data_IF_119300732807
#
_entry.id   IF_119300732807
#
_cell.length_a   1.000
_cell.length_b   1.000
_cell.length_c   1.000
_cell.angle_alpha   90.00
_cell.angle_beta   90.00
_cell.angle_gamma   90.00
#
_symmetry.space_group_name_H-M   'P 1'
#
loop_
_entity.id
_entity.type
_entity.pdbx_description
1 polymer ?
#
# COMPACT_ATOMS: atom_id res chain seq x y z
N UNK A 1 -1.73 12.63 16.74
CA UNK A 1 -2.42 14.36 16.38
C UNK A 1 -2.55 14.21 14.24
N UNK A 2 -3.37 15.01 14.04
CA UNK A 2 -3.45 14.70 12.63
C UNK A 2 -3.03 16.12 12.23
N UNK A 3 -1.30 16.06 11.84
CA UNK A 3 -0.50 17.04 11.63
C UNK A 3 -0.36 17.40 10.05
N UNK A 4 -0.47 18.49 9.43
CA UNK A 4 -0.26 18.53 8.21
C UNK A 4 0.58 17.60 7.49
N UNK A 5 0.39 16.44 6.69
CA UNK A 5 0.96 15.80 5.54
C UNK A 5 1.77 16.82 4.92
N UNK A 6 3.56 16.51 5.34
CA UNK A 6 3.89 16.92 4.53
C UNK A 6 4.73 16.12 3.36
N UNK A 7 4.49 15.92 1.99
CA UNK A 7 5.51 15.52 1.25
C UNK A 7 6.71 15.93 1.15
N UNK A 8 7.52 14.91 1.37
CA UNK A 8 9.24 15.17 0.67
C UNK A 8 9.79 15.12 -0.82
N UNK A 9 8.91 14.99 -1.61
CA UNK A 9 9.18 14.83 -2.65
C UNK A 9 9.83 13.70 -3.31
N UNK A 10 9.18 12.69 -2.41
CA UNK A 10 9.64 11.30 -3.16
C UNK A 10 9.41 10.70 -4.13
N UNK A 11 10.32 10.34 -5.59
CA UNK A 11 9.73 10.23 -6.69
C UNK A 11 8.95 8.48 -6.65
N UNK A 12 7.62 8.74 -6.56
CA UNK A 12 6.52 7.76 -6.66
C UNK A 12 6.88 6.76 -8.17
N UNK A 13 7.02 7.00 -9.46
CA UNK A 13 6.78 6.48 -10.60
C UNK A 13 5.98 7.66 -11.56
N UNK A 14 5.79 6.87 -12.47
CA UNK A 14 4.69 8.03 -13.30
C UNK A 14 3.17 7.58 -13.16
N UNK A 15 2.80 9.03 -12.86
CA UNK A 15 0.91 8.68 -13.02
C UNK A 15 0.39 7.89 -14.09
N UNK A 16 -0.92 7.28 -13.69
CA UNK A 16 -1.51 7.72 -12.61
C UNK A 16 -1.21 6.55 -11.69
N UNK A 17 -0.77 7.13 -10.38
CA UNK A 17 -0.63 6.18 -9.19
C UNK A 17 -1.99 6.02 -8.36
N UNK A 18 -1.61 4.67 -7.25
CA UNK A 18 -2.81 3.77 -7.09
C UNK A 18 -1.52 3.62 -5.58
N UNK A 19 -2.35 4.19 -4.79
CA UNK A 19 -1.25 4.07 -3.07
C UNK A 19 -1.97 3.29 -2.39
N UNK A 20 -1.17 2.58 -1.62
CA UNK A 20 -1.56 1.34 -0.80
C UNK A 20 -1.24 1.46 0.48
N UNK A 21 -2.13 1.06 1.37
CA UNK A 21 -1.90 0.95 2.89
C UNK A 21 -2.72 0.15 3.26
N UNK A 22 -1.40 -0.86 3.66
CA UNK A 22 -1.37 -2.03 4.23
C UNK A 22 -1.84 -2.29 5.49
N UNK A 23 -1.77 -1.45 6.36
CA UNK A 23 -1.51 -1.33 8.24
C UNK A 23 0.15 -1.20 8.52
N UNK A 24 -0.12 -0.97 9.96
CA UNK A 24 1.12 -0.65 10.86
C UNK A 24 1.31 -2.00 11.74
N UNK A 25 0.36 -2.65 11.84
CA UNK A 25 0.38 -3.51 13.13
C UNK A 25 0.86 -4.79 11.79
N UNK A 26 0.32 -6.35 13.33
CA UNK A 26 0.67 -7.61 12.33
C UNK A 26 -0.46 -8.45 11.37
N UNK A 27 -1.23 -7.50 11.03
CA UNK A 27 -2.09 -7.86 10.20
C UNK A 27 -1.51 -7.25 8.72
N UNK A 28 -0.97 -6.10 8.96
CA UNK A 28 -0.71 -5.85 7.69
C UNK A 28 -0.12 -7.09 6.71
N UNK A 29 0.74 -7.53 7.88
CA UNK A 29 1.48 -8.60 6.39
C UNK A 29 0.82 -9.31 6.02
N UNK A 30 -0.44 -9.59 6.39
CA UNK A 30 -1.69 -10.65 5.45
C UNK A 30 -2.27 -9.70 4.82
N UNK A 31 -2.55 -8.35 5.18
CA UNK A 31 -3.37 -7.29 4.28
C UNK A 31 -2.65 -7.03 3.04
N UNK A 32 -1.29 -6.65 3.17
CA UNK A 32 -0.73 -6.62 1.82
C UNK A 32 -0.64 -8.04 0.69
N UNK A 33 -0.23 -8.97 1.60
CA UNK A 33 -0.36 -10.16 0.32
C UNK A 33 -1.64 -10.14 -0.32
N UNK A 34 -2.79 -9.64 0.54
CA UNK A 34 -4.12 -9.58 0.01
C UNK A 34 -4.78 -8.44 -0.78
N UNK A 35 -4.20 -7.38 -0.76
CA UNK A 35 -4.15 -6.28 -1.36
C UNK A 35 -3.51 -6.70 -3.03
N UNK A 36 -1.91 -7.42 -2.89
CA UNK A 36 -1.20 -8.03 -3.96
C UNK A 36 -2.11 -8.91 -5.20
N UNK A 37 -3.25 -9.84 -4.12
CA UNK A 37 -3.98 -10.13 -5.03
C UNK A 37 -5.10 -9.67 -6.02
N UNK A 38 -5.39 -8.50 -5.43
CA UNK A 38 -6.25 -7.61 -6.21
C UNK A 38 -5.45 -6.53 -7.27
N UNK A 39 -4.17 -6.51 -7.11
CA UNK A 39 -3.85 -5.84 -7.97
C UNK A 39 -3.09 -6.57 -9.12
N UNK A 40 -3.09 -8.21 -9.19
CA UNK A 40 -3.28 -8.82 -9.71
C UNK A 40 -4.81 -8.46 -11.06
N UNK A 41 -5.49 -8.07 -10.35
CA UNK A 41 -6.49 -8.53 -11.23
C UNK A 41 -7.08 -6.98 -12.18
N UNK A 42 -6.29 -5.37 -11.19
CA UNK A 42 -6.69 -4.38 -11.94
C UNK A 42 -5.95 -4.83 -13.88
N UNK A 43 -7.10 -4.40 -14.02
CA UNK A 43 -6.47 -4.74 -16.16
C UNK A 43 -5.55 -3.23 -16.17
N UNK A 44 -6.14 -1.68 -16.01
CA UNK A 44 -5.53 -0.77 -16.01
C UNK A 44 -3.84 -0.74 -15.79
N UNK A 45 -3.24 0.08 -16.56
CA UNK A 45 -1.74 0.47 -16.57
C UNK A 45 -1.60 1.72 -15.81
N UNK A 46 -1.12 1.01 -14.28
CA UNK A 46 -0.78 2.08 -13.37
C UNK A 46 0.42 1.98 -12.34
N UNK A 47 0.48 3.17 -12.14
CA UNK A 47 1.87 2.70 -10.99
C UNK A 47 1.30 2.36 -9.45
N UNK A 48 1.21 1.04 -9.24
CA UNK A 48 0.90 0.40 -7.68
C UNK A 48 2.13 1.04 -6.66
N UNK A 49 1.91 2.13 -5.52
CA UNK A 49 2.80 2.39 -4.32
C UNK A 49 2.62 2.02 -3.56
N UNK A 50 3.26 1.05 -2.41
CA UNK A 50 2.67 0.92 -1.09
C UNK A 50 3.72 1.59 -0.32
N UNK A 51 2.92 2.49 0.98
CA UNK A 51 3.76 3.14 1.84
C UNK A 51 3.82 1.86 2.89
N UNK A 52 5.21 1.61 3.26
CA UNK A 52 5.14 0.85 4.34
C UNK A 52 5.82 1.03 5.61
N UNK A 53 5.00 0.76 6.39
CA UNK A 53 5.73 1.48 8.02
C UNK A 53 7.15 0.84 8.34
N UNK A 54 8.34 1.09 8.97
CA UNK A 54 9.16 1.05 9.63
C UNK A 54 9.07 -0.47 10.63
N UNK A 55 7.68 0.19 11.20
CA UNK A 55 7.37 -1.39 12.32
C UNK A 55 7.32 -2.98 11.61
N UNK A 56 7.15 -2.48 10.09
CA UNK A 56 6.84 -3.78 9.19
C UNK A 56 8.46 -4.13 8.48
N UNK A 57 8.46 -5.94 9.51
CA UNK A 57 9.83 -6.29 8.52
C UNK A 57 9.62 -6.97 7.28
N UNK A 58 10.28 -6.32 6.35
CA UNK A 58 9.59 -6.47 4.69
C UNK A 58 9.83 -8.39 4.60
N UNK A 59 11.03 -8.81 5.10
CA UNK A 59 11.19 -10.20 4.97
C UNK A 59 10.45 -11.34 5.42
N UNK A 60 9.24 -10.42 6.29
CA UNK A 60 7.90 -11.81 6.67
C UNK A 60 6.65 -11.36 5.25
N UNK A 61 6.96 -10.22 4.62
CA UNK A 61 6.12 -10.14 3.73
C UNK A 61 6.41 -10.95 2.42
N UNK A 62 8.21 -10.53 2.06
CA UNK A 62 8.25 -11.45 0.72
C UNK A 62 8.08 -13.29 1.07
N UNK A 63 8.03 -13.68 2.35
CA UNK A 63 7.74 -15.01 2.60
C UNK A 63 6.30 -15.34 2.16
N UNK A 64 5.62 -14.49 2.84
CA UNK A 64 3.71 -14.67 2.87
C UNK A 64 4.02 -14.52 1.03
N UNK A 65 4.29 -13.38 0.88
CA UNK A 65 3.74 -13.37 -0.89
C UNK A 65 4.62 -14.39 -1.71
N UNK A 66 5.73 -15.25 -1.50
CA UNK A 66 6.11 -16.23 -2.21
C UNK A 66 5.30 -17.16 -2.63
N UNK A 67 4.62 -17.28 -1.91
CA UNK A 67 3.02 -18.64 -1.72
C UNK A 67 2.14 -18.04 -2.48
N UNK A 68 2.47 -16.89 -3.06
CA UNK A 68 1.19 -16.62 -4.25
C UNK A 68 2.02 -15.98 -5.62
N UNK A 69 3.58 -16.92 -5.56
CA UNK A 69 4.23 -16.36 -6.63
C UNK A 69 4.71 -14.90 -7.02
N UNK A 70 4.97 -13.96 -6.02
CA UNK A 70 5.34 -12.83 -5.98
C UNK A 70 6.78 -12.38 -5.54
N UNK A 71 7.41 -12.09 -6.51
CA UNK A 71 8.95 -12.03 -6.13
C UNK A 71 9.37 -10.38 -6.08
N UNK A 72 10.26 -10.37 -4.84
CA UNK A 72 10.69 -8.97 -4.58
C UNK A 72 11.87 -8.96 -4.87
N UNK A 73 12.34 -7.87 -5.28
CA UNK A 73 13.94 -7.64 -5.63
C UNK A 73 13.99 -5.83 -5.62
N UNK A 74 15.18 -5.35 -5.49
CA UNK A 74 15.00 -3.85 -5.42
C UNK A 74 13.92 -3.24 -5.23
N UNK A 75 13.51 -2.98 -3.98
CA UNK A 75 12.47 -2.73 -3.17
C UNK A 75 11.44 -2.42 -4.25
N UNK A 76 10.68 -3.67 -4.84
CA UNK A 76 9.63 -3.56 -6.16
C UNK A 76 9.15 -5.55 -6.06
N UNK A 77 7.81 -5.33 -5.53
CA UNK A 77 6.95 -6.86 -5.55
C UNK A 77 6.69 -6.70 -7.25
N UNK A 78 6.79 -7.98 -8.10
CA UNK A 78 6.44 -8.09 -9.50
C UNK A 78 6.23 -9.76 -9.49
N UNK A 79 5.01 -9.85 -10.09
CA UNK A 79 4.57 -11.32 -10.88
C UNK A 79 3.69 -10.52 -11.91
N UNK A 80 4.09 -11.47 -13.09
CA UNK A 80 4.13 -11.38 -14.71
C UNK A 80 3.51 -9.81 -14.67
N UNK A 81 3.43 -9.11 -15.70
CA UNK A 81 3.29 -7.73 -15.85
C UNK A 81 2.91 -6.67 -14.65
N UNK A 82 2.89 -7.39 -13.64
CA UNK A 82 2.26 -6.74 -12.32
C UNK A 82 3.48 -6.06 -11.33
N UNK A 83 3.35 -5.01 -11.09
CA UNK A 83 4.58 -4.33 -9.95
C UNK A 83 3.89 -3.49 -8.84
N UNK A 84 4.29 -3.63 -7.68
CA UNK A 84 4.63 -2.84 -6.84
C UNK A 84 5.58 -2.33 -6.16
N UNK A 85 5.68 -0.99 -6.11
CA UNK A 85 6.95 -0.10 -5.68
C UNK A 85 6.83 -0.30 -4.06
N UNK A 86 7.53 -0.45 -2.99
CA UNK A 86 7.92 -0.47 -1.83
C UNK A 86 8.68 0.98 -1.03
N UNK A 87 7.51 1.93 -1.06
CA UNK A 87 8.07 3.26 -0.45
C UNK A 87 8.14 3.09 1.03
N UNK A 88 9.51 3.41 1.95
CA UNK A 88 9.74 3.59 3.28
C UNK A 88 9.45 5.10 3.86
N UNK A 89 8.70 5.44 4.75
CA UNK A 89 8.73 6.78 4.91
C UNK A 89 7.93 8.05 4.13
N UNK A 90 7.45 7.26 3.01
CA UNK A 90 6.54 7.71 2.02
C UNK A 90 5.04 8.18 2.38
N UNK A 91 4.58 7.92 3.33
CA UNK A 91 3.50 8.04 3.87
C UNK A 91 3.11 9.49 3.04
N UNK A 92 3.30 10.13 3.51
CA UNK A 92 3.12 11.70 3.50
C UNK A 92 2.87 11.84 1.67
N UNK A 93 4.03 11.21 0.42
CA UNK A 93 3.96 11.43 -0.73
C UNK A 93 3.17 10.13 -1.07
N UNK A 94 2.84 9.34 -0.93
CA UNK A 94 1.92 8.09 -1.42
C UNK A 94 1.00 8.60 -1.12
N UNK A 95 0.42 9.07 -0.08
CA UNK A 95 -1.14 9.77 -0.35
C UNK A 95 -1.72 11.24 -1.44
N UNK A 96 -0.57 11.75 -0.96
CA UNK A 96 -0.33 13.31 -1.92
C UNK A 96 -0.57 12.78 -3.21
N UNK A 97 0.28 11.86 -3.86
CA UNK A 97 0.37 11.90 -5.62
C UNK A 97 -0.72 10.99 -5.55
N UNK A 98 -1.60 10.39 -5.16
CA UNK A 98 -2.47 8.73 -5.55
C UNK A 98 -3.73 9.59 -5.99
N UNK A 99 -3.73 8.87 -7.05
CA UNK A 99 -5.17 9.35 -7.37
C UNK A 99 -6.86 8.98 -6.89
N UNK A 100 -6.19 7.29 -6.26
CA UNK A 100 -6.89 6.76 -5.41
C UNK A 100 -6.08 5.60 -4.63
N UNK A 101 -6.53 5.74 -3.28
CA UNK A 101 -5.85 4.52 -2.32
C UNK A 101 -6.47 3.11 -2.09
N UNK A 102 -6.10 2.18 -2.15
CA UNK A 102 -6.45 0.73 -1.79
C UNK A 102 -5.45 0.63 -0.36
N UNK A 103 -6.68 0.85 0.97
CA UNK A 103 -6.45 0.85 2.18
C UNK A 103 -6.49 0.30 3.42
N UNK A 104 -5.99 -0.61 3.82
CA UNK A 104 -6.61 -1.68 5.07
C UNK A 104 -5.96 -1.05 6.45
N UNK A 105 -5.68 0.10 6.44
CA UNK A 105 -5.26 0.88 7.79
C UNK A 105 -6.01 1.70 8.02
N UNK A 106 -6.62 1.64 9.22
CA UNK A 106 -7.67 2.65 9.90
C UNK A 106 -7.18 4.19 9.74
N UNK A 107 -6.35 4.76 10.63
CA UNK A 107 -5.94 5.97 10.94
C UNK A 107 -5.48 6.48 8.96
N UNK A 108 -5.40 5.53 8.74
CA UNK A 108 -4.21 6.04 7.52
C UNK A 108 -5.09 5.95 6.26
N UNK A 109 -6.28 5.46 6.40
CA UNK A 109 -7.31 5.70 5.46
C UNK A 109 -8.31 7.05 5.61
N UNK A 110 -8.52 7.22 7.45
CA UNK A 110 -8.88 8.59 7.19
C UNK A 110 -8.32 9.63 6.81
N UNK A 111 -6.89 9.86 7.17
CA UNK A 111 -6.25 10.52 6.75
C UNK A 111 -6.34 10.80 4.83
N UNK A 112 -5.94 9.30 4.52
CA UNK A 112 -5.93 10.01 2.70
C UNK A 112 -7.80 10.03 2.85
N UNK A 113 -8.88 10.10 2.88
CA UNK A 113 -10.22 10.77 3.15
C UNK A 113 -10.14 12.23 3.27
N UNK A 114 -9.60 12.09 4.43
CA UNK A 114 -9.40 13.92 5.11
C UNK A 114 -8.44 14.85 4.05
N UNK A 115 -7.74 14.22 3.10
CA UNK A 115 -7.07 14.65 1.99
C UNK A 115 -7.47 14.42 0.74
N UNK A 116 -9.22 14.26 0.61
CA UNK A 116 -9.84 14.22 -0.35
C UNK A 116 -9.53 13.04 -1.58
N UNK A 117 -8.81 12.08 -0.79
CA UNK A 117 -8.04 10.70 -2.11
C UNK A 117 -9.34 9.46 -1.65
N UNK A 118 -10.20 9.11 -2.90
CA UNK A 118 -10.64 8.07 -2.77
C UNK A 118 -10.21 6.62 -2.22
N UNK A 119 -10.80 6.25 -1.31
CA UNK A 119 -10.58 4.98 -0.57
C UNK A 119 -11.24 4.34 -0.97
N UNK A 120 -10.63 2.89 -1.46
CA UNK A 120 -11.48 1.88 -1.38
C UNK A 120 -10.70 0.68 -0.61
N UNK A 121 -11.65 0.43 0.21
CA UNK A 121 -11.39 -0.75 1.75
C UNK A 121 -12.37 -1.78 1.45
N UNK A 122 -11.86 -3.17 1.56
CA UNK A 122 -12.79 -4.13 1.86
C UNK A 122 -12.63 -5.14 3.03
N UNK A 123 -12.59 -6.37 3.39
CA UNK A 123 -12.10 -6.62 4.89
C UNK A 123 -11.35 -7.11 5.18
N UNK A 124 -10.28 -6.92 5.88
CA UNK A 124 -8.96 -7.08 6.06
C UNK A 124 -8.71 -8.32 6.96
N UNK A 125 -7.30 -8.06 8.11
CA UNK A 125 -7.44 -9.06 8.85
C UNK A 125 -7.45 -7.87 10.42
N UNK A 126 -7.60 -6.98 10.05
CA UNK A 126 -7.49 -5.89 11.37
C UNK A 126 -9.08 -5.85 12.12
N UNK A 127 -8.65 -4.73 13.18
CA UNK A 127 -9.97 -4.59 13.88
C UNK A 127 -10.66 -3.85 13.00
N UNK A 128 -10.71 -2.50 11.97
CA UNK A 128 -11.06 -1.99 11.75
C UNK A 128 -12.43 -2.38 10.42
N UNK A 129 -12.18 -3.84 10.60
CA UNK A 129 -12.93 -4.92 9.96
C UNK A 129 -13.41 -6.07 10.15
N UNK A 130 -13.12 -6.47 10.99
CA UNK A 130 -13.56 -7.70 12.17
C UNK A 130 -13.90 -7.57 13.55
N UNK A 131 -13.89 -6.31 13.90
CA UNK A 131 -14.43 -5.98 15.47
C UNK A 131 -15.77 -5.30 15.78
#
# INVERSE_FOLDING_TARGET
MMDELVPRGINLGEPPIVGILPGSRSEAYKNLTKILKVVERVKETVTFVCALPQSLKIGRIIHLARRDKWIYENGVFRKNERAVVIIRNGFEDVISESEIVIGLAGTGNEQAAGLGKPVVSFTGYGPQTTL
#
